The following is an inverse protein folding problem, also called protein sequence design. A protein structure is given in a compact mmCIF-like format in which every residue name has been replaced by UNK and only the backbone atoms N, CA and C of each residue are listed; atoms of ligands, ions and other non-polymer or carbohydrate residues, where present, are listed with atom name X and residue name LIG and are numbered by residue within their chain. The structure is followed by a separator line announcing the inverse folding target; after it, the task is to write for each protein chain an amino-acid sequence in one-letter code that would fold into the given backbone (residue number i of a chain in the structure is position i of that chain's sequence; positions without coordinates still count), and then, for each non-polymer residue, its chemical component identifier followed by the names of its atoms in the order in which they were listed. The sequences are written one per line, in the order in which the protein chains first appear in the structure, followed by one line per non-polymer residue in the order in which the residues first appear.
data_IF_787466932740
#
_entry.id   IF_787466932740
#
_cell.length_a   1.000
_cell.length_b   1.000
_cell.length_c   1.000
_cell.angle_alpha   90.00
_cell.angle_beta   90.00
_cell.angle_gamma   90.00
#
_symmetry.space_group_name_H-M   'P 1'
#
loop_
_entity.id
_entity.type
_entity.pdbx_description
1 polymer ?
#
# COMPACT_ATOMS: atom_id res chain seq x y z
N UNK A 1 -18.89 33.78 38.93
CA UNK A 1 -18.30 33.48 37.66
C UNK A 1 -17.16 32.62 37.65
N UNK A 2 -16.25 32.78 38.85
CA UNK A 2 -15.05 31.00 39.08
C UNK A 2 -15.45 30.05 39.07
N UNK A 3 -16.75 29.53 39.93
CA UNK A 3 -17.22 28.25 40.12
C UNK A 3 -18.50 28.05 38.54
N UNK A 4 -18.37 28.84 37.37
CA UNK A 4 -19.18 28.19 36.07
C UNK A 4 -17.55 27.79 35.36
N UNK A 5 -17.24 28.77 35.39
CA UNK A 5 -15.89 28.57 34.59
C UNK A 5 -15.21 27.18 35.10
N UNK A 6 -14.93 26.61 36.02
CA UNK A 6 -14.54 25.21 36.56
C UNK A 6 -15.70 23.72 35.85
N UNK A 7 -16.97 24.23 36.24
CA UNK A 7 -17.84 23.43 35.35
C UNK A 7 -17.41 23.03 34.37
N UNK A 8 -16.76 24.35 33.21
CA UNK A 8 -16.93 24.38 32.08
C UNK A 8 -15.94 23.48 31.89
N UNK A 9 -14.33 23.79 32.35
CA UNK A 9 -13.14 23.39 31.83
C UNK A 9 -13.68 21.64 32.74
N UNK A 10 -13.99 21.46 33.50
CA UNK A 10 -14.31 19.88 34.17
C UNK A 10 -15.18 19.16 33.20
N UNK A 11 -15.82 19.47 32.59
CA UNK A 11 -17.19 19.48 31.39
C UNK A 11 -15.99 18.93 30.06
N UNK A 12 -15.23 19.70 29.65
CA UNK A 12 -14.24 19.85 28.71
C UNK A 12 -13.25 18.70 28.83
N UNK A 13 -12.77 18.71 29.90
CA UNK A 13 -12.00 17.51 30.35
C UNK A 13 -12.77 16.24 30.45
N UNK A 14 -13.49 16.00 30.97
CA UNK A 14 -14.46 14.85 31.34
C UNK A 14 -14.16 14.63 29.84
N UNK A 15 -14.94 15.46 28.65
CA UNK A 15 -15.52 14.78 27.27
C UNK A 15 -13.98 14.35 26.54
N UNK A 16 -13.63 14.97 26.58
CA UNK A 16 -12.12 14.64 26.43
C UNK A 16 -11.09 13.04 26.70
N UNK A 17 -11.37 12.82 28.17
CA UNK A 17 -10.86 11.89 28.85
C UNK A 17 -11.96 10.70 28.32
N UNK A 18 -13.70 11.03 28.06
CA UNK A 18 -14.67 10.36 27.36
C UNK A 18 -14.30 9.71 25.93
N UNK A 19 -13.97 10.95 24.76
CA UNK A 19 -13.21 10.37 23.94
C UNK A 19 -12.19 9.74 23.97
N UNK A 20 -10.95 9.99 24.69
CA UNK A 20 -9.98 9.01 25.17
C UNK A 20 -10.02 7.44 25.68
N UNK A 21 -11.24 7.25 26.50
CA UNK A 21 -11.53 6.20 27.18
C UNK A 21 -11.83 4.83 25.88
N UNK A 22 -10.59 3.93 25.42
CA UNK A 22 -10.91 3.08 24.88
C UNK A 22 -12.19 2.03 25.11
N UNK A 23 -13.11 1.61 24.46
CA UNK A 23 -13.76 0.79 24.61
C UNK A 23 -12.75 -0.32 24.61
N UNK A 24 -12.98 -1.03 26.07
CA UNK A 24 -12.06 -2.08 26.24
C UNK A 24 -12.53 -3.03 25.16
N UNK A 25 -11.27 -3.07 24.49
CA UNK A 25 -11.01 -4.06 23.41
C UNK A 25 -10.51 -5.37 23.97
N UNK A 26 -10.69 -6.72 23.19
CA UNK A 26 -10.13 -7.86 23.52
C UNK A 26 -8.21 -7.57 23.74
N UNK A 27 -7.40 -8.51 24.23
CA UNK A 27 -5.90 -7.96 23.47
C UNK A 27 -5.82 -8.65 22.24
N UNK A 28 -6.78 -9.49 21.89
CA UNK A 28 -6.35 -9.51 20.27
C UNK A 28 -6.32 -8.77 19.29
N UNK A 29 -6.85 -7.66 19.38
CA UNK A 29 -6.99 -6.01 18.85
C UNK A 29 -6.08 -5.53 18.89
N UNK A 30 -5.42 -5.34 19.76
CA UNK A 30 -4.11 -4.83 19.93
C UNK A 30 -2.66 -5.20 19.78
N UNK A 31 -3.01 -6.73 19.33
CA UNK A 31 -2.11 -7.76 19.30
C UNK A 31 -2.07 -7.63 17.20
N UNK A 32 -3.24 -7.28 16.81
CA UNK A 32 -3.15 -6.93 15.43
C UNK A 32 -3.00 -5.89 14.93
N UNK A 33 -3.19 -4.95 15.82
CA UNK A 33 -2.21 -3.66 15.50
C UNK A 33 -0.42 -3.67 15.19
N UNK A 34 -0.12 -4.23 16.16
CA UNK A 34 1.58 -4.72 16.49
C UNK A 34 1.78 -5.35 15.79
N UNK A 35 1.34 -6.62 15.65
CA UNK A 35 1.81 -7.94 14.86
C UNK A 35 1.50 -7.08 13.02
N UNK A 36 0.21 -6.74 12.75
CA UNK A 36 0.01 -6.05 11.74
C UNK A 36 1.03 -5.16 11.26
N UNK A 37 1.55 -4.08 12.32
CA UNK A 37 2.37 -3.09 11.89
C UNK A 37 3.76 -3.45 11.24
N UNK A 38 4.06 -4.67 12.17
CA UNK A 38 5.46 -5.24 11.65
C UNK A 38 5.62 -6.12 10.64
N UNK A 39 4.00 -6.88 10.42
CA UNK A 39 4.17 -7.45 9.45
C UNK A 39 4.15 -6.67 8.17
N UNK A 40 3.84 -5.18 7.88
CA UNK A 40 3.40 -4.73 6.68
C UNK A 40 5.31 -3.70 6.67
N UNK A 41 6.06 -4.17 8.01
CA UNK A 41 7.03 -3.74 7.56
C UNK A 41 8.03 -4.72 7.11
N UNK A 42 8.05 -5.81 7.55
CA UNK A 42 8.87 -6.93 6.86
C UNK A 42 8.62 -7.62 5.69
N UNK A 43 6.78 -7.20 4.95
CA UNK A 43 6.44 -7.26 3.87
C UNK A 43 7.24 -6.54 2.67
N UNK A 44 7.05 -5.03 3.07
CA UNK A 44 7.79 -3.98 2.03
C UNK A 44 9.36 -4.36 2.21
N UNK A 45 9.84 -4.67 2.95
CA UNK A 45 11.74 -5.07 3.03
C UNK A 45 11.40 -6.48 1.81
N UNK A 46 10.45 -7.51 2.04
CA UNK A 46 11.07 -8.39 1.30
C UNK A 46 10.52 -7.77 -0.08
N UNK A 47 9.33 -7.24 -0.68
CA UNK A 47 8.99 -6.53 -2.08
C UNK A 47 10.18 -5.77 -2.01
N UNK A 48 11.18 -4.97 -1.54
CA UNK A 48 12.25 -3.99 -1.96
C UNK A 48 13.61 -5.24 -2.57
N UNK A 49 13.52 -5.66 -2.06
CA UNK A 49 14.51 -6.94 -1.95
C UNK A 49 14.01 -7.61 -3.49
N UNK A 50 12.48 -7.98 -3.71
CA UNK A 50 12.33 -8.76 -5.18
C UNK A 50 12.39 -7.63 -6.41
N UNK A 51 11.37 -6.12 -6.25
CA UNK A 51 12.32 -5.59 -6.94
C UNK A 51 13.81 -5.12 -7.13
N UNK A 52 14.61 -4.98 -6.48
CA UNK A 52 15.99 -5.14 -7.13
C UNK A 52 16.47 -6.16 -7.79
N UNK A 53 16.10 -7.35 -7.39
CA UNK A 53 16.29 -8.63 -8.03
C UNK A 53 15.95 -8.31 -9.57
N UNK A 54 14.46 -8.31 -9.42
CA UNK A 54 14.01 -7.97 -10.92
C UNK A 54 14.47 -7.37 -11.96
N UNK A 55 15.01 -5.92 -11.07
CA UNK A 55 15.35 -5.04 -11.84
C UNK A 55 16.58 -5.37 -12.67
N UNK A 56 17.48 -5.89 -11.58
CA UNK A 56 18.48 -6.37 -12.47
C UNK A 56 18.38 -7.63 -13.03
N UNK A 57 17.61 -8.46 -13.38
CA UNK A 57 17.37 -9.59 -14.50
C UNK A 57 17.40 -8.99 -15.55
N UNK A 58 16.30 -7.64 -15.20
CA UNK A 58 15.51 -7.44 -16.54
C UNK A 58 16.78 -6.77 -17.40
N UNK A 59 17.48 -5.72 -16.40
CA UNK A 59 18.58 -4.73 -16.86
C UNK A 59 19.42 -5.93 -17.59
N UNK A 60 20.28 -7.12 -17.59
CA UNK A 60 20.88 -8.22 -17.81
C UNK A 60 20.26 -8.67 -18.76
N UNK A 61 19.29 -8.87 -19.14
CA UNK A 61 18.31 -9.16 -20.34
C UNK A 61 18.56 -8.22 -21.36
N UNK A 62 18.30 -6.80 -21.25
CA UNK A 62 18.85 -6.19 -22.12
C UNK A 62 20.21 -5.89 -22.37
N UNK A 63 21.35 -5.84 -21.62
CA UNK A 63 22.60 -6.04 -21.68
C UNK A 63 23.24 -7.20 -22.60
N UNK A 64 22.39 -8.12 -22.01
CA UNK A 64 23.09 -9.27 -23.03
C UNK A 64 22.34 -9.26 -24.68
N UNK A 65 21.96 -8.34 -24.83
CA UNK A 65 20.20 -8.50 -26.44
C UNK A 65 20.27 -9.78 -26.84
N UNK A 66 19.02 -10.41 -26.04
CA UNK A 66 18.64 -11.48 -25.45
C UNK A 66 17.84 -11.97 -27.22
N UNK A 67 18.75 -12.92 -27.84
CA UNK A 67 18.07 -12.70 -29.42
C UNK A 67 16.81 -13.34 -29.56
N UNK A 68 15.70 -14.04 -27.93
CA UNK A 68 14.78 -14.57 -27.87
C UNK A 68 13.35 -14.02 -27.87
N UNK A 69 13.87 -12.51 -26.95
CA UNK A 69 12.75 -11.75 -26.42
C UNK A 69 12.92 -10.63 -27.49
N UNK A 70 11.89 -9.73 -27.80
CA UNK A 70 12.15 -8.24 -28.31
C UNK A 70 12.56 -7.63 -27.55
N UNK A 71 13.42 -6.39 -27.86
CA UNK A 71 14.19 -5.32 -26.52
C UNK A 71 13.20 -4.48 -26.88
N UNK A 72 12.09 -4.22 -27.11
CA UNK A 72 11.08 -3.55 -27.11
C UNK A 72 10.12 -3.92 -25.70
N UNK A 73 9.94 -5.41 -25.10
CA UNK A 73 9.46 -5.74 -24.48
C UNK A 73 9.99 -5.88 -23.43
N UNK A 74 11.34 -6.47 -23.32
CA UNK A 74 12.07 -5.85 -21.90
C UNK A 74 12.24 -4.30 -21.37
N UNK A 75 12.13 -3.48 -22.73
CA UNK A 75 12.09 -2.10 -22.28
C UNK A 75 10.67 -1.62 -21.36
N UNK A 76 9.61 -2.33 -22.08
CA UNK A 76 8.25 -1.92 -21.97
C UNK A 76 8.32 -3.16 -20.07
N UNK A 77 8.96 -4.36 -20.35
CA UNK A 77 8.90 -4.69 -18.95
C UNK A 77 9.64 -3.56 -17.60
N UNK A 78 10.67 -3.23 -18.19
CA UNK A 78 11.24 -2.42 -17.20
C UNK A 78 10.56 -0.83 -16.72
N UNK A 79 9.83 -0.19 -17.66
CA UNK A 79 9.36 0.67 -17.35
C UNK A 79 7.91 0.56 -16.65
N UNK A 80 7.37 -0.53 -17.05
CA UNK A 80 5.93 -0.90 -15.80
C UNK A 80 6.79 -1.75 -14.25
N UNK A 81 8.03 -1.80 -13.97
CA UNK A 81 8.44 -2.02 -13.18
C UNK A 81 8.82 -0.76 -12.34
N UNK A 82 9.11 0.38 -13.29
CA UNK A 82 9.17 1.92 -12.55
C UNK A 82 8.36 2.27 -11.79
N UNK A 83 6.85 2.17 -13.23
CA UNK A 83 5.80 2.70 -12.88
C UNK A 83 5.64 1.77 -11.36
N UNK A 84 5.34 0.43 -11.24
CA UNK A 84 5.36 0.32 -9.67
C UNK A 84 6.46 0.27 -8.87
N UNK A 85 7.61 0.87 -8.99
CA UNK A 85 8.17 1.77 -7.92
C UNK A 85 7.82 2.69 -7.44
N UNK A 86 7.10 3.56 -8.08
CA UNK A 86 6.55 4.95 -8.43
C UNK A 86 5.50 4.37 -6.81
N UNK A 87 4.17 3.68 -7.59
CA UNK A 87 3.11 3.15 -6.89
C UNK A 87 3.27 2.71 -5.45
N UNK A 88 4.88 1.90 -5.10
CA UNK A 88 5.00 1.27 -3.91
C UNK A 88 5.17 2.62 -2.85
N UNK A 89 5.75 3.47 -3.40
CA UNK A 89 6.29 4.66 -2.52
C UNK A 89 5.29 5.69 -2.58
N UNK A 90 4.46 6.06 -3.27
CA UNK A 90 3.45 6.70 -3.13
C UNK A 90 2.88 6.42 -1.96
N UNK A 91 2.39 4.71 -2.20
CA UNK A 91 1.39 3.95 -1.07
C UNK A 91 2.10 3.59 0.06
N UNK A 92 3.31 3.56 0.32
CA UNK A 92 3.90 3.93 1.36
C UNK A 92 3.75 5.21 2.51
N UNK A 93 4.61 6.35 1.72
CA UNK A 93 4.18 7.99 2.04
C UNK A 93 2.60 8.16 2.86
N UNK A 94 1.96 7.62 1.94
CA UNK A 94 0.39 7.73 2.21
C UNK A 94 0.00 6.65 3.80
N UNK A 95 0.33 5.46 3.52
CA UNK A 95 0.49 4.72 4.65
C UNK A 95 0.54 5.42 6.19
N UNK A 96 2.06 5.91 5.85
CA UNK A 96 3.23 6.77 6.84
C UNK A 96 2.13 7.58 7.72
N UNK A 97 1.50 8.61 6.78
CA UNK A 97 1.08 10.00 6.98
C UNK A 97 -0.75 9.40 7.49
N UNK A 98 -1.31 8.34 7.07
CA UNK A 98 -2.40 7.88 8.03
C UNK A 98 -2.00 7.41 8.89
N UNK A 99 -1.28 6.12 9.21
CA UNK A 99 -0.70 5.78 10.87
C UNK A 99 -0.59 6.82 12.11
N UNK A 100 0.25 7.98 11.35
CA UNK A 100 0.27 9.18 12.06
C UNK A 100 -0.99 9.70 12.20
N UNK A 101 -1.91 10.22 11.39
CA UNK A 101 -2.87 11.22 11.67
C UNK A 101 -3.99 9.90 12.58
N UNK A 102 -4.31 9.11 12.41
CA UNK A 102 -4.88 7.91 13.01
C UNK A 102 -3.99 7.04 14.35
N UNK A 103 -3.04 7.57 14.97
CA UNK A 103 -2.16 7.36 15.89
C UNK A 103 -2.90 6.96 17.27
N UNK A 104 -4.11 7.59 17.41
CA UNK A 104 -4.79 7.23 18.57
C UNK A 104 -6.20 6.79 18.48
N UNK A 105 -5.98 6.06 17.50
CA UNK A 105 -7.71 5.99 16.67
C UNK A 105 -7.40 4.23 16.39
N UNK A 106 -7.20 3.26 17.49
CA UNK A 106 -7.00 2.08 16.64
C UNK A 106 -8.03 1.79 15.99
N UNK A 107 -9.32 1.71 16.04
CA UNK A 107 -10.16 1.16 14.79
C UNK A 107 -9.55 1.45 13.45
N UNK A 108 -8.90 2.54 12.87
CA UNK A 108 -8.39 3.59 12.09
C UNK A 108 -7.08 2.66 11.37
N UNK A 109 -6.52 2.49 12.65
CA UNK A 109 -4.95 2.00 12.53
C UNK A 109 -4.90 0.61 11.89
N UNK A 110 -5.95 -0.03 12.40
CA UNK A 110 -6.42 -1.63 12.33
C UNK A 110 -7.14 -1.75 10.43
N UNK A 111 -7.98 -0.67 10.20
CA UNK A 111 -8.49 -0.75 9.15
C UNK A 111 -7.37 -0.29 8.02
N UNK A 112 -6.05 0.80 7.73
CA UNK A 112 -5.40 1.23 7.17
C UNK A 112 -4.08 0.27 7.09
N UNK A 113 -3.72 -0.43 8.52
CA UNK A 113 -3.13 -1.68 8.30
C UNK A 113 -3.48 -2.69 7.11
N UNK A 114 -4.51 -2.91 7.10
CA UNK A 114 -5.13 -4.48 6.29
C UNK A 114 -5.15 -3.69 5.48
N UNK A 115 -5.78 -2.35 4.84
CA UNK A 115 -5.57 -2.50 3.60
C UNK A 115 -4.35 -1.37 2.68
N UNK A 116 -3.24 -1.41 3.75
CA UNK A 116 -1.80 -1.73 3.41
C UNK A 116 -1.31 -2.45 3.52
N UNK A 117 -1.51 -4.03 4.16
CA UNK A 117 -1.52 -5.26 3.32
C UNK A 117 -1.75 -5.97 2.23
N UNK A 118 -2.79 -5.82 2.20
CA UNK A 118 -4.01 -5.90 0.98
C UNK A 118 -2.84 -5.51 -0.12
N UNK A 119 -2.95 -4.16 -0.18
CA UNK A 119 -2.14 -3.14 -1.28
C UNK A 119 -0.93 -3.84 -1.31
N UNK A 120 -0.24 -4.07 -0.67
CA UNK A 120 1.04 -4.69 -0.28
C UNK A 120 0.88 -6.12 -1.45
N UNK A 121 0.17 -7.12 -1.01
CA UNK A 121 -0.26 -8.47 -1.50
C UNK A 121 -0.77 -8.17 -3.58
N UNK A 122 -1.14 -7.46 -3.59
CA UNK A 122 -2.17 -6.78 -4.87
C UNK A 122 -0.59 -6.26 -5.66
N UNK A 123 -0.07 -5.34 -5.17
CA UNK A 123 1.12 -4.47 -5.92
C UNK A 123 2.33 -6.25 -5.94
N UNK A 124 2.55 -7.15 -5.62
CA UNK A 124 3.27 -8.08 -5.32
C UNK A 124 3.04 -8.69 -6.72
N UNK A 125 1.47 -9.12 -7.07
CA UNK A 125 1.62 -9.70 -8.00
C UNK A 125 1.28 -9.84 -9.22
N UNK A 126 0.85 -8.02 -9.18
CA UNK A 126 0.88 -7.37 -10.35
C UNK A 126 2.25 -6.78 -10.82
N UNK A 127 3.28 -6.48 -10.12
CA UNK A 127 4.40 -6.04 -10.82
C UNK A 127 5.60 -6.67 -10.65
N UNK A 128 5.51 -7.58 -9.69
CA UNK A 128 7.10 -8.52 -8.93
C UNK A 128 6.95 -9.78 -9.74
N UNK A 129 5.64 -10.54 -9.61
CA UNK A 129 5.48 -12.05 -9.58
C UNK A 129 4.61 -11.80 -10.79
N UNK A 130 4.49 -11.14 -11.64
CA UNK A 130 3.69 -11.37 -12.78
C UNK A 130 4.01 -12.32 -13.79
N UNK A 131 2.46 -13.68 -13.81
CA UNK A 131 3.48 -14.52 -14.36
C UNK A 131 3.10 -14.60 -15.86
N UNK A 132 2.67 -13.71 -16.50
CA UNK A 132 2.45 -12.98 -17.72
C UNK A 132 3.97 -13.27 -18.34
N UNK A 133 4.94 -13.27 -17.83
CA UNK A 133 6.32 -12.78 -18.54
C UNK A 133 6.81 -14.66 -18.80
N UNK A 134 5.98 -15.47 -18.10
CA UNK A 134 6.55 -16.97 -17.72
C UNK A 134 5.54 -17.96 -18.55
N UNK A 135 4.18 -18.16 -18.99
CA UNK A 135 3.64 -19.10 -19.31
C UNK A 135 2.79 -19.05 -20.96
N UNK A 136 2.80 -20.18 -21.28
CA UNK A 136 3.12 -20.48 -22.68
C UNK A 136 1.44 -20.98 -23.44
N UNK A 137 0.15 -20.84 -22.89
CA UNK A 137 -1.03 -21.28 -23.02
C UNK A 137 -1.97 -20.15 -23.16
N UNK A 138 -2.84 -20.30 -23.81
CA UNK A 138 -4.50 -19.26 -23.88
C UNK A 138 -5.22 -18.98 -23.33
N UNK A 139 -5.49 -20.83 -22.32
CA UNK A 139 -6.24 -21.11 -21.26
C UNK A 139 -5.53 -20.53 -20.40
N UNK A 140 -4.27 -20.42 -19.75
CA UNK A 140 -3.62 -19.73 -18.40
C UNK A 140 -4.06 -18.45 -18.77
N UNK A 141 -3.95 -17.56 -20.11
CA UNK A 141 -3.81 -15.96 -20.19
C UNK A 141 -4.75 -15.27 -19.68
N UNK A 142 -6.18 -15.84 -20.38
CA UNK A 142 -7.85 -15.45 -19.76
C UNK A 142 -7.84 -15.05 -18.28
N UNK A 143 -7.32 -16.57 -17.36
CA UNK A 143 -7.45 -16.75 -16.03
C UNK A 143 -6.49 -16.05 -15.12
N UNK A 144 -4.98 -15.78 -15.78
CA UNK A 144 -4.66 -15.03 -15.50
C UNK A 144 -4.51 -13.01 -15.44
N UNK A 145 -5.45 -12.82 -16.51
CA UNK A 145 -5.73 -11.51 -16.72
C UNK A 145 -7.38 -11.31 -15.91
N UNK A 146 -7.92 -12.12 -15.69
CA UNK A 146 -9.10 -12.29 -14.83
C UNK A 146 -8.33 -11.75 -13.28
N UNK A 147 -7.60 -12.50 -12.84
CA UNK A 147 -6.65 -12.07 -11.26
C UNK A 147 -6.04 -10.97 -11.39
N UNK A 148 -5.33 -10.72 -12.31
CA UNK A 148 -4.62 -9.25 -12.55
C UNK A 148 -6.12 -7.87 -12.36
N UNK A 149 -7.07 -8.77 -12.93
CA UNK A 149 -7.95 -6.83 -13.04
C UNK A 149 -8.49 -7.04 -11.75
N UNK A 150 -8.74 -8.56 -10.79
CA UNK A 150 -9.05 -8.31 -9.41
C UNK A 150 -8.16 -7.45 -8.81
N UNK A 151 -7.33 -7.80 -8.54
CA UNK A 151 -5.64 -6.98 -7.77
C UNK A 151 -5.56 -5.31 -8.37
N UNK A 152 -5.88 -5.47 -9.80
CA UNK A 152 -6.07 -3.54 -9.78
C UNK A 152 -6.91 -3.16 -9.49
N UNK A 153 -8.38 -3.94 -9.98
CA UNK A 153 -9.92 -3.45 -8.70
C UNK A 153 -9.42 -2.86 -7.43
N UNK A 154 -8.55 -3.66 -6.77
CA UNK A 154 -8.45 -3.77 -5.06
C UNK A 154 -7.58 -3.25 -5.06
N UNK A 155 -6.40 -2.46 -5.90
CA UNK A 155 -5.30 -1.30 -5.66
C UNK A 155 -6.31 -0.25 -5.78
N UNK A 156 -7.11 0.10 -6.38
CA UNK A 156 -7.43 1.36 -7.04
C UNK A 156 -8.66 1.87 -5.84
N UNK A 157 -9.49 0.60 -5.71
CA UNK A 157 -9.95 1.09 -4.11
C UNK A 157 -9.32 1.45 -2.98
N UNK A 158 -8.87 0.87 -2.55
CA UNK A 158 -7.57 1.06 -1.56
C UNK A 158 -7.10 2.45 -1.86
N UNK A 159 -6.28 2.77 -2.70
CA UNK A 159 -6.03 3.92 -2.99
C UNK A 159 -6.91 5.59 -2.94
N UNK A 160 -7.97 4.80 -3.57
CA UNK A 160 -9.18 5.78 -3.30
C UNK A 160 -9.69 6.04 -2.17
N UNK A 161 -9.88 4.69 -1.16
CA UNK A 161 -10.06 4.99 0.51
C UNK A 161 -8.77 5.68 1.12
N UNK A 162 -7.52 5.86 0.96
CA UNK A 162 -6.49 6.37 1.45
C UNK A 162 -6.49 8.03 0.79
N UNK A 163 -7.07 8.23 -0.56
CA UNK A 163 -7.25 9.64 -0.64
C UNK A 163 -8.32 10.60 0.08
N UNK A 164 -9.36 9.88 0.25
CA UNK A 164 -10.55 10.20 0.90
C UNK A 164 -10.26 10.12 2.19
N UNK A 165 -9.41 9.69 2.67
CA UNK A 165 -8.89 9.96 4.06
C UNK A 165 -7.63 10.98 4.17
N UNK A 166 -6.71 11.24 3.32
CA UNK A 166 -5.85 12.31 3.31
C UNK A 166 -6.31 13.45 2.39
N UNK A 167 -7.05 13.59 1.72
CA UNK A 167 -7.22 14.67 1.31
C UNK A 167 -6.22 15.24 0.20
N UNK A 168 -6.21 16.39 0.34
CA UNK A 168 -4.92 17.10 -0.04
C UNK A 168 -3.45 16.80 -0.51
N UNK A 169 -3.43 16.07 1.19
CA UNK A 169 -2.15 15.52 1.42
C UNK A 169 -2.22 14.23 0.54
N UNK A 170 -2.84 13.75 0.00
CA UNK A 170 -2.64 12.52 -0.97
C UNK A 170 -1.42 12.38 -1.72
N UNK A 171 -0.76 11.59 -2.20
CA UNK A 171 0.46 11.36 -2.97
C UNK A 171 -0.08 10.36 -4.27
N UNK A 172 -0.19 10.88 -5.51
CA UNK A 172 -0.85 10.27 -6.24
C UNK A 172 0.23 9.91 -7.04
N UNK A 173 0.76 8.66 -7.43
CA UNK A 173 1.37 7.98 -8.27
C UNK A 173 1.17 8.43 -9.77
N UNK A 174 -0.24 8.37 -10.09
CA UNK A 174 -0.43 8.97 -11.68
C UNK A 174 0.17 10.10 -12.17
N UNK A 175 0.12 10.83 -10.91
CA UNK A 175 0.26 12.44 -11.23
C UNK A 175 2.10 12.42 -11.64
N UNK A 176 2.35 11.96 -10.45
CA UNK A 176 3.79 12.09 -11.05
C UNK A 176 4.58 11.33 -12.22
N UNK A 177 3.91 10.14 -12.61
CA UNK A 177 4.21 9.62 -13.57
C UNK A 177 3.58 10.02 -15.10
N UNK A 178 3.01 10.73 -14.97
CA UNK A 178 2.79 12.02 -16.21
C UNK A 178 3.67 13.49 -16.03
N UNK A 179 4.25 13.20 -14.85
CA UNK A 179 5.57 14.50 -15.09
C UNK A 179 6.34 14.39 -15.31
N UNK A 180 6.70 13.29 -16.28
CA UNK A 180 8.17 12.78 -16.61
C UNK A 180 7.61 12.42 -18.26
#
# INVERSE_FOLDING_TARGET
MLYIILIIIATFVYLIYKRQKPEVRSDEELMYIEHGVENVENWEKILLERIKIRKNTIQEKIDQGNKNFDLEDWISALHRLEEGITGFNCGKKNFTRLKERFKYDKLKLIEITKDRCDYLNAHAYLFYDSPLLEFGTNEDVKKIHEEENAYFIKMQEIEKRFKDLLGDEYIDSKKLLKIK
#
